data_IF_039385265522
#
_entry.id   IF_039385265522
#
_cell.length_a   1.000
_cell.length_b   1.000
_cell.length_c   1.000
_cell.angle_alpha   90.00
_cell.angle_beta   90.00
_cell.angle_gamma   90.00
#
_symmetry.space_group_name_H-M   'P 1'
#
loop_
_entity.id
_entity.type
_entity.pdbx_description
1 polymer ?
#
# COMPACT_ATOMS: atom_id res chain seq x y z
N UNK A 1 33.24 4.13 25.30
CA UNK A 1 32.49 3.67 26.95
C UNK A 1 31.30 4.27 26.95
N UNK A 2 30.51 3.32 26.69
CA UNK A 2 28.69 3.25 26.85
C UNK A 2 28.74 2.97 27.95
N UNK A 3 27.81 3.67 29.08
CA UNK A 3 27.34 2.85 30.20
C UNK A 3 25.69 2.81 30.02
N UNK A 4 25.37 1.73 30.75
CA UNK A 4 23.77 1.39 30.53
C UNK A 4 23.06 2.24 31.45
N UNK A 5 21.98 2.84 30.89
CA UNK A 5 21.16 3.79 31.78
C UNK A 5 20.14 2.98 33.23
N UNK A 6 20.28 1.70 32.56
CA UNK A 6 19.70 0.62 33.77
C UNK A 6 20.46 -0.19 34.95
N UNK A 7 21.30 -0.40 33.99
CA UNK A 7 22.05 -1.28 35.33
C UNK A 7 23.32 -0.31 35.52
N UNK A 8 23.95 0.99 35.14
CA UNK A 8 25.08 1.16 35.07
C UNK A 8 26.49 0.63 34.69
N UNK A 9 26.55 -0.65 34.00
CA UNK A 9 27.29 -1.34 33.19
C UNK A 9 28.45 -0.37 32.40
N UNK A 10 29.27 -0.84 32.70
CA UNK A 10 30.11 -0.01 31.63
C UNK A 10 30.52 -0.89 30.49
N UNK A 11 30.27 -0.75 29.13
CA UNK A 11 30.68 -1.47 28.14
C UNK A 11 31.88 -0.51 26.78
N UNK A 12 32.75 -1.53 26.07
CA UNK A 12 33.41 -0.51 25.04
C UNK A 12 32.35 -0.47 23.86
N UNK A 13 32.05 -1.33 23.74
CA UNK A 13 30.69 -1.37 21.96
C UNK A 13 29.32 -1.89 22.34
N UNK A 14 28.47 -2.24 21.50
CA UNK A 14 26.84 -2.86 21.13
C UNK A 14 26.14 -2.19 21.50
N UNK A 15 25.29 -2.15 21.01
CA UNK A 15 23.53 -2.22 20.85
C UNK A 15 22.97 -2.32 21.73
N UNK A 16 23.16 -3.09 22.43
CA UNK A 16 22.70 -3.81 23.67
C UNK A 16 23.07 -4.26 24.47
N UNK A 17 23.04 -4.11 25.96
CA UNK A 17 24.02 -4.09 27.30
C UNK A 17 24.06 -5.62 27.54
N UNK A 18 25.68 -6.09 27.39
CA UNK A 18 25.76 -7.47 28.21
C UNK A 18 25.48 -7.71 28.93
N UNK A 19 24.79 -7.39 30.06
CA UNK A 19 24.80 -7.37 31.68
C UNK A 19 23.07 -7.56 31.62
N UNK A 20 22.27 -6.84 31.17
CA UNK A 20 20.65 -6.74 31.26
C UNK A 20 19.74 -7.17 29.66
N UNK A 21 20.96 -7.02 28.80
CA UNK A 21 19.82 -7.14 27.13
C UNK A 21 19.40 -5.65 27.14
N UNK A 22 19.36 -4.41 27.65
CA UNK A 22 18.73 -3.25 27.35
C UNK A 22 18.98 -2.99 25.91
N UNK A 23 18.35 -2.63 25.24
CA UNK A 23 18.80 -2.10 23.26
C UNK A 23 19.40 -0.59 24.19
N UNK A 24 20.89 -0.04 23.87
CA UNK A 24 21.36 1.15 24.13
C UNK A 24 21.26 2.12 23.00
N UNK A 25 20.12 3.19 23.04
CA UNK A 25 19.87 4.17 22.40
C UNK A 25 21.25 5.13 22.39
N UNK A 26 22.16 4.74 21.92
CA UNK A 26 23.49 5.37 21.76
C UNK A 26 23.42 5.79 19.84
N UNK A 27 23.27 7.02 18.92
CA UNK A 27 23.07 6.39 17.70
C UNK A 27 24.52 6.13 17.21
N UNK A 28 24.79 4.74 16.55
CA UNK A 28 25.60 5.02 15.81
C UNK A 28 25.60 5.67 14.73
N UNK A 29 26.46 7.20 14.40
CA UNK A 29 26.88 7.66 12.95
C UNK A 29 27.05 6.50 12.20
N UNK A 30 26.14 5.86 11.66
CA UNK A 30 27.12 5.05 10.05
C UNK A 30 27.65 5.91 9.00
N UNK A 31 28.71 6.33 9.20
CA UNK A 31 29.22 7.04 8.10
C UNK A 31 28.80 6.16 6.54
N UNK A 32 28.47 6.86 5.39
CA UNK A 32 27.93 6.09 4.40
C UNK A 32 29.34 5.76 3.91
N UNK A 33 28.92 4.29 3.94
CA UNK A 33 30.18 3.73 3.46
C UNK A 33 29.93 3.42 2.31
N UNK A 34 30.63 4.40 1.28
CA UNK A 34 30.78 4.34 -0.32
C UNK A 34 31.31 3.04 -1.06
N UNK A 35 29.48 2.11 -1.36
CA UNK A 35 29.75 0.90 -1.60
C UNK A 35 30.62 1.00 -3.19
N UNK A 36 31.88 0.31 -3.17
CA UNK A 36 32.83 0.94 -4.62
C UNK A 36 31.34 -0.66 -5.58
N UNK A 37 31.53 -0.03 -6.83
CA UNK A 37 30.96 -1.40 -8.00
C UNK A 37 32.02 -2.08 -8.73
N UNK A 38 31.45 -3.08 -8.35
CA UNK A 38 32.61 -4.09 -9.20
C UNK A 38 32.05 -4.09 -10.41
N UNK A 39 32.82 -4.04 -11.61
CA UNK A 39 32.92 -4.18 -13.22
C UNK A 39 32.16 -5.69 -13.67
N UNK A 40 32.68 -6.21 -12.60
CA UNK A 40 32.63 -8.11 -12.93
C UNK A 40 31.07 -8.26 -12.52
N UNK A 41 30.50 -7.86 -11.78
CA UNK A 41 29.13 -7.97 -10.92
C UNK A 41 28.11 -7.10 -11.93
N UNK A 42 28.76 -5.99 -12.65
CA UNK A 42 27.36 -5.63 -13.42
C UNK A 42 27.12 -5.70 -15.02
N UNK A 43 27.54 -6.92 -15.55
CA UNK A 43 27.59 -7.54 -17.14
C UNK A 43 25.95 -7.72 -17.46
N UNK A 44 24.96 -7.92 -16.23
CA UNK A 44 23.51 -7.43 -16.76
C UNK A 44 22.75 -6.51 -16.54
N UNK A 45 23.61 -5.41 -16.35
CA UNK A 45 22.71 -3.90 -15.56
C UNK A 45 22.37 -3.10 -17.80
N UNK A 46 21.23 -3.83 -17.76
CA UNK A 46 20.56 -2.63 -18.45
C UNK A 46 21.14 -1.59 -18.18
N UNK A 47 21.27 -0.64 -18.81
CA UNK A 47 20.91 0.97 -18.38
C UNK A 47 19.61 1.32 -18.12
N UNK A 48 19.42 1.76 -17.34
CA UNK A 48 17.81 2.81 -17.37
C UNK A 48 16.80 0.84 -16.47
N UNK A 49 17.35 -0.11 -16.59
CA UNK A 49 16.53 -1.22 -15.90
C UNK A 49 15.39 -1.54 -16.30
N UNK A 50 14.95 -1.16 -17.67
CA UNK A 50 13.73 -1.11 -18.77
C UNK A 50 14.39 -1.29 -20.28
N UNK A 51 15.07 -1.38 -20.42
CA UNK A 51 15.39 -2.09 -21.50
C UNK A 51 14.09 -3.05 -22.15
N UNK A 52 13.61 -2.82 -23.12
CA UNK A 52 12.93 -4.23 -24.13
C UNK A 52 13.93 -5.15 -24.27
N UNK A 53 13.18 -6.10 -23.44
CA UNK A 53 13.92 -7.62 -23.72
C UNK A 53 13.12 -8.13 -24.79
N UNK A 54 13.36 -8.90 -25.63
CA UNK A 54 12.96 -9.16 -27.17
C UNK A 54 12.72 -10.76 -26.67
N UNK A 55 11.14 -10.83 -25.93
CA UNK A 55 10.56 -12.21 -25.30
C UNK A 55 10.16 -12.72 -26.11
N UNK A 56 9.63 -13.48 -27.20
CA UNK A 56 9.00 -14.63 -27.99
C UNK A 56 8.73 -15.16 -27.39
N UNK A 57 7.48 -15.41 -28.30
CA UNK A 57 6.00 -15.84 -27.54
C UNK A 57 6.69 -17.87 -27.48
N UNK A 58 6.72 -18.28 -25.97
CA UNK A 58 7.24 -19.95 -26.20
C UNK A 58 5.39 -20.55 -26.49
N UNK A 59 5.47 -21.11 -27.86
CA UNK A 59 4.44 -22.02 -28.45
C UNK A 59 3.54 -22.72 -27.05
N UNK A 60 4.26 -23.78 -25.89
CA UNK A 60 4.00 -24.28 -24.89
C UNK A 60 3.31 -23.58 -23.72
N UNK A 61 3.35 -22.30 -23.11
CA UNK A 61 2.85 -21.69 -22.60
C UNK A 61 2.08 -20.56 -22.63
N UNK A 62 0.63 -21.24 -22.52
CA UNK A 62 -0.23 -20.22 -21.73
C UNK A 62 -1.07 -19.71 -22.87
N UNK A 63 -1.54 -20.51 -23.52
CA UNK A 63 -2.17 -19.54 -24.84
C UNK A 63 -3.96 -19.78 -23.84
N UNK A 64 -3.98 -20.35 -22.73
CA UNK A 64 -4.92 -20.12 -21.87
C UNK A 64 -5.79 -18.71 -21.19
N UNK A 65 -4.55 -18.17 -20.91
CA UNK A 65 -4.66 -17.37 -20.13
C UNK A 65 -5.06 -15.93 -20.92
N UNK A 66 -4.45 -15.69 -22.04
CA UNK A 66 -4.39 -14.48 -22.95
C UNK A 66 -5.85 -14.79 -23.82
N UNK A 67 -6.15 -15.89 -24.23
CA UNK A 67 -7.80 -16.06 -24.87
C UNK A 67 -8.75 -16.07 -23.88
N UNK A 68 -9.20 -14.94 -23.37
CA UNK A 68 -10.86 -14.98 -22.71
C UNK A 68 -11.35 -15.45 -24.22
N UNK A 69 -11.56 -16.59 -24.33
CA UNK A 69 -12.49 -17.10 -25.27
C UNK A 69 -13.64 -16.40 -25.34
N UNK A 70 -13.75 -15.78 -26.70
CA UNK A 70 -15.79 -15.40 -27.13
C UNK A 70 -16.43 -16.38 -26.02
N UNK A 71 -17.74 -15.67 -25.32
CA UNK A 71 -18.82 -15.98 -24.50
C UNK A 71 -19.32 -17.60 -25.33
N UNK A 72 -18.65 -18.83 -25.24
CA UNK A 72 -19.25 -19.88 -25.86
C UNK A 72 -20.33 -19.75 -25.06
N UNK A 73 -21.58 -20.83 -25.86
CA UNK A 73 -22.97 -21.30 -25.52
C UNK A 73 -22.24 -22.30 -24.13
N UNK A 74 -22.68 -22.31 -23.43
CA UNK A 74 -22.75 -23.62 -22.07
C UNK A 74 -22.83 -25.04 -22.97
N UNK A 75 -21.95 -25.54 -23.06
CA UNK A 75 -22.00 -27.42 -24.06
C UNK A 75 -22.49 -28.32 -22.28
N UNK A 76 -23.81 -28.64 -22.20
CA UNK A 76 -23.98 -29.32 -21.18
C UNK A 76 -23.61 -30.71 -21.68
N UNK A 77 -22.35 -31.57 -21.23
CA UNK A 77 -22.44 -33.16 -21.39
C UNK A 77 -22.87 -34.13 -20.41
N UNK A 78 -24.09 -34.44 -21.05
CA UNK A 78 -24.76 -35.04 -20.19
C UNK A 78 -24.58 -36.30 -19.26
N UNK A 79 -23.18 -36.67 -19.97
CA UNK A 79 -23.03 -38.05 -18.79
C UNK A 79 -21.95 -37.43 -17.60
N UNK A 80 -21.61 -36.61 -17.48
CA UNK A 80 -20.25 -35.83 -16.24
C UNK A 80 -21.90 -34.89 -15.47
N UNK A 81 -21.85 -35.59 -14.08
CA UNK A 81 -22.52 -34.75 -12.99
C UNK A 81 -21.36 -33.72 -12.70
N UNK A 82 -21.94 -32.69 -12.75
CA UNK A 82 -21.13 -31.17 -12.91
C UNK A 82 -21.38 -30.69 -11.07
N UNK A 83 -20.10 -31.23 -10.39
CA UNK A 83 -19.99 -31.01 -8.84
C UNK A 83 -20.12 -29.44 -8.67
N UNK A 84 -20.87 -28.53 -9.29
CA UNK A 84 -21.12 -26.92 -9.30
C UNK A 84 -22.29 -26.99 -8.25
N UNK A 85 -22.24 -26.25 -7.39
CA UNK A 85 -23.31 -26.79 -6.57
C UNK A 85 -24.05 -25.17 -6.80
N UNK A 86 -25.55 -25.92 -7.21
CA UNK A 86 -26.57 -24.78 -7.74
C UNK A 86 -26.59 -23.38 -6.68
N UNK A 87 -26.78 -22.37 -7.60
CA UNK A 87 -27.27 -21.29 -6.72
C UNK A 87 -28.20 -21.28 -6.17
N UNK A 88 -27.66 -21.61 -4.72
CA UNK A 88 -28.65 -20.97 -3.52
C UNK A 88 -29.52 -19.84 -3.98
N UNK A 89 -30.85 -19.24 -3.35
CA UNK A 89 -31.57 -18.40 -3.66
C UNK A 89 -31.24 -18.17 -2.07
N UNK A 90 -31.69 -16.75 -1.67
CA UNK A 90 -31.51 -15.87 -0.93
C UNK A 90 -32.06 -16.97 0.45
N UNK A 91 -31.83 -17.50 1.27
CA UNK A 91 -31.97 -18.26 2.65
C UNK A 91 -32.01 -17.31 3.62
N UNK A 92 -33.07 -16.73 3.75
CA UNK A 92 -33.21 -16.18 5.17
C UNK A 92 -32.49 -16.46 6.32
N UNK A 93 -31.57 -16.61 6.94
CA UNK A 93 -31.27 -16.96 7.98
C UNK A 93 -31.52 -15.75 8.92
N UNK A 94 -32.73 -16.56 9.48
CA UNK A 94 -32.86 -15.71 10.87
C UNK A 94 -31.94 -16.39 11.87
N UNK A 95 -31.44 -14.90 12.58
CA UNK A 95 -30.51 -15.30 13.92
C UNK A 95 -31.29 -16.04 15.04
N UNK A 96 -30.97 -17.65 15.16
CA UNK A 96 -31.28 -18.15 16.56
C UNK A 96 -31.16 -17.74 17.99
N UNK A 97 -32.44 -16.79 18.12
CA UNK A 97 -32.01 -16.08 19.68
C UNK A 97 -31.00 -16.05 20.95
N UNK A 98 -31.30 -17.81 21.03
CA UNK A 98 -30.58 -18.58 22.00
C UNK A 98 -29.19 -18.95 21.63
N UNK A 99 -28.60 -18.80 20.86
CA UNK A 99 -27.32 -19.02 20.32
C UNK A 99 -26.00 -17.62 21.00
N UNK A 100 -25.72 -18.78 21.87
CA UNK A 100 -24.47 -17.60 22.34
C UNK A 100 -23.37 -17.50 21.48
N UNK A 101 -23.35 -16.41 20.93
CA UNK A 101 -22.38 -16.30 19.75
C UNK A 101 -20.92 -16.14 20.73
N UNK A 102 -20.82 -15.87 21.96
CA UNK A 102 -19.11 -15.73 22.46
C UNK A 102 -19.04 -14.17 22.19
N UNK A 103 -20.08 -13.20 21.38
CA UNK A 103 -19.66 -11.79 20.90
C UNK A 103 -20.27 -10.98 22.34
N UNK A 104 -19.49 -10.16 22.30
CA UNK A 104 -20.38 -8.99 23.86
C UNK A 104 -21.51 -8.11 22.29
N UNK A 105 -22.23 -7.46 23.18
CA UNK A 105 -23.14 -7.01 22.63
C UNK A 105 -22.66 -5.84 21.93
N UNK A 106 -23.26 -5.85 20.52
CA UNK A 106 -22.56 -4.48 20.01
C UNK A 106 -23.49 -3.21 20.51
N UNK A 107 -23.02 -2.13 21.00
CA UNK A 107 -23.59 -0.68 21.62
C UNK A 107 -23.66 -0.04 20.39
N UNK A 108 -24.13 -0.41 19.19
CA UNK A 108 -24.43 0.34 17.94
C UNK A 108 -23.42 1.63 18.01
N UNK A 109 -22.26 1.77 18.84
CA UNK A 109 -21.22 2.81 18.99
C UNK A 109 -20.18 2.47 18.02
N UNK A 110 -20.01 3.04 17.03
CA UNK A 110 -18.43 3.29 16.01
C UNK A 110 -17.71 3.96 17.00
N UNK A 111 -16.44 3.45 18.11
CA UNK A 111 -15.29 3.88 18.01
C UNK A 111 -14.94 4.97 17.06
N UNK A 112 -15.04 6.19 17.61
CA UNK A 112 -14.27 7.36 16.68
C UNK A 112 -13.05 7.24 16.07
N UNK A 113 -12.84 7.04 14.75
CA UNK A 113 -11.02 7.17 14.46
C UNK A 113 -10.46 8.49 15.56
N UNK A 114 -9.17 8.22 15.98
CA UNK A 114 -8.72 9.03 16.30
C UNK A 114 -8.16 10.10 15.32
N UNK A 115 -8.83 11.53 15.36
CA UNK A 115 -9.07 12.74 14.60
C UNK A 115 -7.36 13.37 15.17
N UNK A 116 -6.70 13.88 14.14
CA UNK A 116 -5.57 15.07 14.41
C UNK A 116 -3.98 14.61 14.08
N UNK A 117 -3.15 15.17 14.45
CA UNK A 117 -1.84 14.64 13.74
C UNK A 117 -1.22 13.27 14.59
N UNK A 118 -0.90 12.30 13.58
CA UNK A 118 -0.48 11.15 13.90
C UNK A 118 1.39 11.21 14.00
N UNK A 119 1.52 10.67 15.31
CA UNK A 119 2.85 10.31 15.69
C UNK A 119 3.69 9.29 15.05
N UNK A 120 4.37 9.23 14.30
CA UNK A 120 5.51 8.26 13.92
C UNK A 120 6.04 7.07 14.77
N UNK A 121 5.60 5.98 14.86
CA UNK A 121 5.83 5.14 15.70
C UNK A 121 7.46 5.09 15.72
N UNK A 122 8.14 5.07 15.01
CA UNK A 122 9.67 4.90 14.79
C UNK A 122 10.56 5.55 15.07
N UNK A 123 9.91 6.91 13.94
CA UNK A 123 10.97 8.62 14.59
C UNK A 123 10.14 9.45 15.61
N UNK A 124 8.51 9.15 15.94
CA UNK A 124 8.21 10.00 16.88
C UNK A 124 8.17 11.07 16.57
N UNK A 125 8.11 11.76 14.51
CA UNK A 125 7.89 12.84 13.86
C UNK A 125 5.88 12.79 14.20
N UNK A 126 5.72 13.84 14.47
CA UNK A 126 4.58 14.61 14.96
C UNK A 126 3.86 15.09 13.17
N UNK A 127 2.97 14.17 12.16
CA UNK A 127 2.56 14.54 10.92
C UNK A 127 1.48 14.92 11.19
N UNK A 128 0.83 16.13 10.58
CA UNK A 128 -0.62 16.18 10.42
C UNK A 128 -1.64 15.40 9.46
N UNK A 129 -0.76 15.12 8.50
CA UNK A 129 -1.89 14.24 7.38
C UNK A 129 -0.58 13.66 6.94
N UNK A 130 -0.80 12.42 5.83
CA UNK A 130 -0.05 11.57 5.03
C UNK A 130 -0.14 10.11 5.88
N UNK A 131 -0.16 9.26 5.02
CA UNK A 131 0.10 7.89 4.90
C UNK A 131 1.42 7.34 5.18
N UNK A 132 2.81 8.26 5.03
CA UNK A 132 4.01 7.86 4.94
C UNK A 132 4.72 9.40 5.69
N UNK A 133 5.63 9.00 6.83
CA UNK A 133 6.31 10.21 7.64
C UNK A 133 7.39 10.53 6.95
N UNK A 134 7.56 11.89 6.94
CA UNK A 134 8.04 12.57 6.15
C UNK A 134 9.43 12.41 6.29
N UNK A 135 10.19 12.34 7.48
CA UNK A 135 11.23 12.24 8.48
C UNK A 135 11.78 11.07 7.99
N UNK A 136 11.14 10.03 8.11
CA UNK A 136 11.66 8.41 8.31
C UNK A 136 11.16 7.15 7.33
N UNK A 137 10.26 7.85 5.90
CA UNK A 137 9.71 6.90 5.01
C UNK A 137 8.85 6.03 5.60
N UNK A 138 8.88 5.59 7.06
CA UNK A 138 8.09 4.80 7.38
C UNK A 138 6.36 4.97 7.47
N UNK A 139 5.47 3.71 7.13
CA UNK A 139 3.81 3.97 7.30
C UNK A 139 3.68 4.37 8.35
N UNK A 140 2.48 5.47 8.40
CA UNK A 140 1.62 5.78 9.62
C UNK A 140 0.84 5.73 9.48
N UNK A 141 -0.20 5.34 10.82
CA UNK A 141 -1.41 4.77 11.32
C UNK A 141 -2.12 5.65 10.69
N UNK A 142 -3.22 4.77 9.98
CA UNK A 142 -4.62 5.60 9.18
C UNK A 142 -5.15 6.17 10.41
N UNK A 143 -5.08 7.78 10.77
CA UNK A 143 -6.46 8.22 11.01
C UNK A 143 -6.81 9.14 10.36
N UNK A 144 -8.28 9.52 10.34
CA UNK A 144 -8.83 10.17 9.12
C UNK A 144 -8.88 11.51 9.18
N UNK A 145 -8.36 12.39 8.56
CA UNK A 145 -7.50 14.13 8.41
C UNK A 145 -8.84 14.61 9.11
N UNK A 146 -8.45 15.19 10.03
CA UNK A 146 -9.60 16.82 10.74
C UNK A 146 -9.70 17.06 9.43
N UNK A 147 -11.54 17.25 9.75
CA UNK A 147 -11.89 18.66 8.66
C UNK A 147 -11.20 20.06 9.07
N UNK A 148 -10.52 19.95 7.75
CA UNK A 148 -9.66 22.30 7.67
C UNK A 148 -10.93 22.88 8.02
N UNK A 149 -11.14 23.56 9.08
CA UNK A 149 -12.01 24.54 9.20
C UNK A 149 -11.98 25.36 7.54
N UNK A 150 -12.12 25.74 6.54
CA UNK A 150 -12.45 26.25 5.71
C UNK A 150 -11.33 27.84 5.89
N UNK A 151 -10.38 27.48 4.85
CA UNK A 151 -9.61 28.24 4.36
C UNK A 151 -9.94 28.89 3.15
N UNK A 152 -10.66 29.90 3.05
CA UNK A 152 -11.15 31.16 1.83
C UNK A 152 -9.70 31.08 0.88
N UNK A 153 -10.08 30.49 0.38
CA UNK A 153 -8.94 30.70 -1.35
C UNK A 153 -9.97 29.63 -2.56
N UNK A 154 -10.46 30.54 -3.63
CA UNK A 154 -11.28 30.03 -4.33
C UNK A 154 -10.98 28.82 -5.71
N UNK A 155 -11.20 27.97 -6.08
CA UNK A 155 -11.28 26.80 -6.86
C UNK A 155 -11.94 25.88 -6.46
N UNK A 156 -13.08 25.81 -7.19
CA UNK A 156 -14.10 24.92 -7.04
C UNK A 156 -13.96 23.74 -6.68
N UNK A 157 -13.86 22.92 -5.51
CA UNK A 157 -14.94 21.16 -5.88
C UNK A 157 -15.19 21.00 -6.61
N UNK A 158 -15.71 20.71 -8.17
CA UNK A 158 -16.52 19.98 -8.56
C UNK A 158 -16.54 18.79 -7.90
N UNK A 159 -17.95 18.71 -7.94
CA UNK A 159 -17.98 17.20 -7.29
C UNK A 159 -17.09 15.98 -8.01
N UNK A 160 -16.21 15.05 -7.25
CA UNK A 160 -15.64 14.12 -8.33
C UNK A 160 -15.89 13.10 -8.46
N UNK A 161 -17.53 12.86 -9.41
CA UNK A 161 -18.38 12.21 -9.76
C UNK A 161 -18.10 12.02 -11.63
N UNK A 162 -18.31 13.60 -11.77
CA UNK A 162 -18.37 13.75 -13.60
C UNK A 162 -16.97 14.26 -13.88
N UNK A 163 -15.98 14.17 -13.67
CA UNK A 163 -14.70 13.47 -14.09
C UNK A 163 -14.47 12.94 -14.72
N UNK A 164 -14.48 12.96 -15.99
CA UNK A 164 -14.28 11.82 -17.33
C UNK A 164 -13.17 11.93 -17.43
N UNK A 165 -12.50 10.06 -17.26
CA UNK A 165 -11.26 9.86 -17.10
C UNK A 165 -10.55 10.68 -18.80
N UNK A 166 -9.43 11.15 -18.49
CA UNK A 166 -8.42 11.39 -19.34
C UNK A 166 -7.08 10.28 -19.60
N UNK A 167 -6.47 10.83 -20.84
CA UNK A 167 -5.21 9.81 -21.44
C UNK A 167 -4.48 10.84 -20.35
N UNK A 168 -3.41 9.96 -19.80
CA UNK A 168 -2.22 10.84 -19.27
C UNK A 168 -1.36 11.11 -20.40
N UNK A 169 -0.45 12.66 -20.66
CA UNK A 169 0.04 12.68 -21.54
C UNK A 169 1.23 12.12 -21.96
N UNK A 170 1.82 11.78 -20.96
CA UNK A 170 3.29 10.79 -20.87
C UNK A 170 3.32 9.03 -21.13
N UNK A 171 2.29 8.53 -20.61
CA UNK A 171 2.33 7.33 -21.16
C UNK A 171 0.90 6.62 -20.88
N UNK A 172 -0.22 7.28 -21.46
CA UNK A 172 -1.66 7.32 -21.66
C UNK A 172 -2.49 6.39 -20.84
N UNK A 173 -1.78 6.16 -20.04
CA UNK A 173 -2.70 5.26 -18.70
C UNK A 173 -4.07 6.49 -18.59
N UNK A 174 -5.01 5.98 -18.66
CA UNK A 174 -6.52 6.99 -18.22
C UNK A 174 -6.16 7.14 -16.84
N UNK A 175 -6.57 8.73 -16.63
CA UNK A 175 -6.60 9.80 -14.92
C UNK A 175 -7.05 10.84 -15.01
N UNK A 176 -7.44 10.34 -13.81
CA UNK A 176 -8.28 11.86 -13.69
C UNK A 176 -7.53 13.01 -13.76
N UNK A 177 -8.28 14.40 -14.43
CA UNK A 177 -7.70 15.47 -14.69
C UNK A 177 -7.19 16.11 -13.33
N UNK A 178 -6.28 16.58 -12.97
CA UNK A 178 -5.61 17.47 -12.05
C UNK A 178 -5.18 16.10 -10.96
N UNK A 179 -4.76 15.28 -11.63
CA UNK A 179 -4.35 13.95 -10.56
C UNK A 179 -3.25 13.63 -11.37
N UNK A 180 -2.29 13.17 -10.53
CA UNK A 180 -0.84 12.17 -10.50
C UNK A 180 -1.45 10.96 -10.87
N UNK A 181 -0.55 10.71 -12.27
CA UNK A 181 -0.53 9.51 -12.69
C UNK A 181 -0.08 8.53 -11.80
N UNK A 182 -1.11 7.39 -11.95
CA UNK A 182 -0.48 6.39 -10.83
C UNK A 182 1.10 5.17 -11.83
N UNK A 183 0.99 5.42 -12.69
CA UNK A 183 2.39 4.90 -13.63
C UNK A 183 3.68 5.55 -13.37
N UNK A 184 3.43 6.92 -14.10
CA UNK A 184 4.67 7.51 -14.67
C UNK A 184 4.69 9.15 -13.62
N UNK A 185 3.63 9.55 -12.45
CA UNK A 185 4.11 9.89 -11.47
C UNK A 185 3.77 11.27 -12.02
N UNK A 186 3.46 11.73 -13.35
CA UNK A 186 3.38 13.07 -14.10
C UNK A 186 1.73 13.46 -13.74
N UNK A 187 1.62 14.79 -13.12
CA UNK A 187 0.23 15.51 -13.13
C UNK A 187 -0.05 15.69 -14.62
N UNK A 188 -1.35 15.11 -14.93
CA UNK A 188 -2.26 15.21 -15.58
C UNK A 188 -3.18 16.36 -15.65
N UNK A 189 -2.80 17.14 -16.08
CA UNK A 189 -3.44 18.81 -16.84
C UNK A 189 -4.70 18.53 -17.03
N UNK A 190 -5.45 19.46 -16.81
CA UNK A 190 -6.96 19.17 -17.73
C UNK A 190 -6.81 20.35 -18.79
N UNK A 191 -6.61 19.78 -19.83
CA UNK A 191 -6.46 21.15 -20.96
C UNK A 191 -8.08 21.30 -20.86
N UNK A 192 -8.11 22.70 -20.69
CA UNK A 192 -9.26 23.66 -20.73
C UNK A 192 -9.81 24.20 -22.07
N UNK A 193 -10.74 23.83 -22.67
CA UNK A 193 -11.22 24.71 -23.81
C UNK A 193 -11.55 25.27 -24.01
#
# INVERSE_FOLDING_TARGET
>A
MIICPVCEHQQAQGDECDNCGKKLQVPRAAAAVAVQTLPELEQTLHAGGRVAVDAPLIPELDSTRQKAGPDLPVQVVQDMETTRAAPIDKVSVEAVTDLDTGRAADDGVRTAAPTGAVVCRYCRNVQADGIVCDKCGMRLPKARPAPQAAAKGAGASASAEDLTWMPCQKCRTPTRPNKICSVCGTRVVAVDA
#
